data_IF_501292348169
#
_entry.id   IF_501292348169
#
_cell.length_a   1.000
_cell.length_b   1.000
_cell.length_c   1.000
_cell.angle_alpha   90.00
_cell.angle_beta   90.00
_cell.angle_gamma   90.00
#
_symmetry.space_group_name_H-M   'P 1'
#
loop_
_entity.id
_entity.type
_entity.pdbx_description
1 polymer ?
#
# COMPACT_ATOMS: atom_id res chain seq x y z
N UNK A 1 9.08 3.11 8.67
CA UNK A 1 10.60 2.71 7.36
C UNK A 1 10.64 4.15 7.02
N UNK A 2 10.79 5.14 6.88
CA UNK A 2 10.62 6.77 6.31
C UNK A 2 12.67 6.35 6.18
N UNK A 3 12.64 5.79 4.87
CA UNK A 3 14.67 5.83 4.82
C UNK A 3 15.01 6.96 4.65
N UNK A 4 14.73 8.02 4.95
CA UNK A 4 15.03 9.45 4.60
C UNK A 4 15.68 9.98 6.25
N UNK A 5 17.13 10.03 6.22
CA UNK A 5 17.53 10.97 7.54
C UNK A 5 17.49 12.56 7.23
N UNK A 6 17.01 13.00 7.99
CA UNK A 6 16.70 14.56 8.09
C UNK A 6 17.74 15.35 8.27
N UNK A 7 19.11 15.59 7.83
CA UNK A 7 19.75 16.43 8.12
C UNK A 7 19.59 17.63 8.87
N UNK A 8 19.79 18.10 10.16
CA UNK A 8 19.86 18.90 11.08
C UNK A 8 20.63 20.25 10.22
N UNK A 9 21.06 21.01 9.51
CA UNK A 9 21.73 21.63 9.18
C UNK A 9 21.15 22.88 8.80
N UNK A 10 20.82 23.60 8.72
CA UNK A 10 20.19 25.10 8.03
C UNK A 10 21.17 25.85 7.69
N UNK A 11 20.65 26.23 6.21
CA UNK A 11 21.06 27.88 5.68
C UNK A 11 19.86 27.88 4.51
N UNK A 12 19.10 28.88 5.18
CA UNK A 12 18.22 29.83 4.70
C UNK A 12 18.35 30.42 3.84
N UNK A 13 19.23 29.67 2.01
CA UNK A 13 18.99 30.83 0.88
C UNK A 13 18.05 30.96 0.54
N UNK A 14 17.44 32.50 0.53
CA UNK A 14 16.55 33.03 -1.22
C UNK A 14 17.24 33.02 -2.07
N UNK A 15 16.27 31.87 -2.92
CA UNK A 15 16.58 32.08 -4.46
C UNK A 15 15.86 31.26 -5.31
N UNK A 16 14.66 31.56 -5.59
CA UNK A 16 14.18 32.28 -6.75
C UNK A 16 14.02 31.29 -8.43
N UNK A 17 12.60 31.51 -8.38
CA UNK A 17 12.15 30.67 -10.25
C UNK A 17 12.55 29.59 -10.51
N UNK A 18 11.97 28.60 -10.17
CA UNK A 18 12.06 26.98 -10.94
C UNK A 18 10.68 26.73 -11.28
N UNK A 19 10.28 26.97 -12.32
CA UNK A 19 9.49 27.20 -13.52
C UNK A 19 9.27 25.94 -14.02
N UNK A 20 9.32 24.37 -12.91
CA UNK A 20 9.85 23.26 -13.46
C UNK A 20 9.12 22.52 -12.35
N UNK A 21 8.81 22.20 -11.24
CA UNK A 21 7.91 21.79 -10.23
C UNK A 21 6.96 21.12 -10.43
N UNK A 22 6.60 19.89 -10.92
CA UNK A 22 5.47 19.40 -11.21
C UNK A 22 5.36 18.16 -9.71
N UNK A 23 3.94 18.87 -8.77
CA UNK A 23 3.90 17.45 -7.79
C UNK A 23 2.65 16.73 -8.06
N UNK A 24 2.58 15.89 -7.11
CA UNK A 24 1.42 14.74 -7.68
C UNK A 24 1.44 13.86 -8.35
N UNK A 25 0.47 13.44 -9.24
CA UNK A 25 0.30 12.31 -9.99
C UNK A 25 1.76 12.40 -11.13
N UNK A 26 1.72 13.33 -11.71
CA UNK A 26 3.06 14.07 -12.57
C UNK A 26 4.57 14.07 -12.19
N UNK A 27 4.63 13.83 -10.90
CA UNK A 27 5.95 13.39 -10.28
C UNK A 27 7.22 12.77 -10.75
N UNK A 28 7.95 13.00 -10.95
CA UNK A 28 8.92 12.10 -11.50
C UNK A 28 10.00 12.34 -10.60
N UNK A 29 11.02 10.67 -10.48
CA UNK A 29 12.44 11.21 -9.91
C UNK A 29 13.59 11.47 -10.36
N UNK A 30 13.44 11.15 -11.49
CA UNK A 30 14.06 11.27 -12.90
C UNK A 30 14.48 13.16 -13.17
N UNK A 31 13.28 13.88 -12.94
CA UNK A 31 12.69 14.97 -13.48
C UNK A 31 12.93 16.00 -12.70
N UNK A 32 12.11 15.66 -11.37
CA UNK A 32 11.66 16.77 -10.38
C UNK A 32 12.85 16.94 -9.59
N UNK A 33 13.38 18.40 -9.70
CA UNK A 33 14.36 18.84 -8.41
C UNK A 33 13.55 19.57 -7.76
N UNK A 34 12.44 19.29 -7.44
CA UNK A 34 12.07 20.13 -6.00
C UNK A 34 12.32 19.99 -4.70
N UNK A 35 13.59 18.95 -4.48
CA UNK A 35 13.42 18.03 -2.85
C UNK A 35 15.21 17.94 -3.19
N UNK A 36 15.92 18.42 -3.67
CA UNK A 36 17.56 17.94 -3.55
C UNK A 36 18.28 18.90 -2.65
N UNK A 37 17.33 18.76 -1.71
CA UNK A 37 18.40 19.88 -0.52
C UNK A 37 18.28 19.12 0.65
N UNK A 38 19.08 18.46 1.11
CA UNK A 38 18.95 17.20 2.69
C UNK A 38 18.53 16.58 2.49
N UNK A 39 18.34 15.70 1.55
CA UNK A 39 17.76 14.16 1.40
C UNK A 39 18.73 12.85 0.95
N UNK A 40 19.79 12.32 1.78
CA UNK A 40 20.71 11.35 1.14
C UNK A 40 19.83 9.94 1.07
N UNK A 41 20.07 9.95 -0.16
CA UNK A 41 19.20 8.82 -1.08
C UNK A 41 20.30 7.43 -0.58
N UNK A 42 19.64 6.38 -0.01
CA UNK A 42 20.39 5.00 -0.20
C UNK A 42 20.96 4.81 -1.36
N UNK A 43 22.16 3.94 -1.40
CA UNK A 43 23.02 3.98 -2.70
C UNK A 43 22.39 2.77 -3.31
N UNK A 44 22.30 2.53 -4.39
CA UNK A 44 21.30 2.15 -5.63
C UNK A 44 22.15 0.50 -5.38
N UNK A 45 22.91 0.67 -5.14
CA UNK A 45 23.74 -1.06 -4.50
C UNK A 45 22.84 -1.82 -3.37
N UNK A 46 22.87 -1.01 -2.26
CA UNK A 46 21.80 -1.49 -1.40
C UNK A 46 20.44 -1.90 -1.62
N UNK A 47 19.57 -1.06 -2.40
CA UNK A 47 18.64 -1.22 -2.99
C UNK A 47 18.38 -2.80 -3.94
N UNK A 48 19.22 -2.62 -4.86
CA UNK A 48 18.89 -3.96 -5.70
C UNK A 48 19.58 -4.98 -4.91
N UNK A 49 20.45 -5.08 -4.11
CA UNK A 49 20.69 -6.28 -2.85
C UNK A 49 19.09 -6.74 -1.82
N UNK A 50 18.96 -5.26 -1.51
CA UNK A 50 17.51 -6.37 -0.75
C UNK A 50 16.46 -6.29 -1.67
N UNK A 51 16.15 -5.73 -2.62
CA UNK A 51 15.04 -5.54 -3.80
C UNK A 51 15.19 -7.77 -4.32
N UNK A 52 16.91 -7.63 -4.44
CA UNK A 52 16.65 -9.11 -5.08
C UNK A 52 16.32 -9.79 -4.15
N UNK A 53 17.18 -9.93 -2.56
CA UNK A 53 17.02 -11.35 -1.70
C UNK A 53 15.62 -10.91 -1.51
N UNK A 54 14.49 -10.34 -1.26
CA UNK A 54 13.11 -10.31 -1.17
C UNK A 54 12.42 -10.79 -2.36
N UNK A 55 13.06 -10.87 -4.03
CA UNK A 55 12.51 -11.55 -4.84
C UNK A 55 12.77 -12.82 -4.96
N UNK A 56 14.09 -13.16 -4.72
CA UNK A 56 14.50 -14.37 -4.53
C UNK A 56 13.54 -15.15 -3.24
N UNK A 57 13.79 -14.64 -2.11
CA UNK A 57 13.14 -15.42 -1.24
C UNK A 57 11.25 -15.70 -1.12
N UNK A 58 10.59 -14.52 -1.87
CA UNK A 58 9.00 -14.51 -2.86
C UNK A 58 9.37 -15.89 -3.41
N UNK A 59 10.18 -15.90 -4.20
CA UNK A 59 10.68 -17.44 -5.33
C UNK A 59 9.98 -18.20 -4.53
N UNK A 60 11.11 -18.60 -3.07
CA UNK A 60 11.51 -19.69 -2.67
C UNK A 60 10.09 -19.65 -2.11
N UNK A 61 9.50 -18.82 -1.69
CA UNK A 61 8.29 -19.07 -0.79
C UNK A 61 6.74 -19.70 -1.81
N UNK A 62 7.03 -19.76 -3.04
CA UNK A 62 6.23 -20.07 -3.82
C UNK A 62 6.69 -21.71 -4.15
N UNK A 63 7.96 -21.83 -4.30
CA UNK A 63 8.02 -23.15 -4.73
C UNK A 63 8.60 -24.35 -4.15
N UNK A 64 8.36 -23.57 -2.60
CA UNK A 64 8.07 -24.49 -1.51
C UNK A 64 6.80 -24.79 -1.07
N UNK A 65 5.61 -24.18 -1.34
CA UNK A 65 4.32 -24.09 -1.19
C UNK A 65 3.36 -25.25 -1.86
N UNK A 66 2.85 -26.50 -1.41
CA UNK A 66 2.35 -26.97 -2.39
C UNK A 66 0.83 -27.17 -2.33
N UNK A 67 0.31 -25.97 -1.30
CA UNK A 67 -1.18 -25.70 -1.16
C UNK A 67 -1.52 -24.87 -2.29
N UNK A 68 -2.51 -24.95 -3.27
CA UNK A 68 -3.07 -24.35 -3.93
C UNK A 68 -4.30 -23.33 -2.96
N UNK A 69 -4.25 -23.47 -1.96
CA UNK A 69 -5.15 -22.37 -1.08
C UNK A 69 -4.37 -21.14 -0.93
N UNK A 70 -3.25 -21.12 -0.20
CA UNK A 70 -2.26 -20.12 -0.04
C UNK A 70 -1.70 -19.57 -0.92
N UNK A 71 -1.35 -20.41 -2.31
CA UNK A 71 -1.17 -19.87 -3.57
C UNK A 71 -2.18 -18.32 -3.83
N UNK A 72 -3.49 -18.50 -3.75
CA UNK A 72 -4.77 -17.44 -4.14
C UNK A 72 -4.54 -16.19 -3.03
N UNK A 73 -4.26 -16.70 -1.89
CA UNK A 73 -3.73 -15.09 -0.95
C UNK A 73 -2.43 -14.61 -1.05
N UNK A 74 -1.42 -15.17 -1.61
CA UNK A 74 -0.35 -14.59 -1.98
C UNK A 74 -0.91 -13.19 -2.74
N UNK A 75 -1.53 -13.05 -4.09
CA UNK A 75 -1.46 -12.07 -4.68
C UNK A 75 -1.78 -10.99 -3.78
N UNK A 76 -3.08 -10.77 -3.19
CA UNK A 76 -3.52 -10.18 -2.11
C UNK A 76 -2.49 -9.18 -1.00
N UNK A 77 -1.73 -10.49 -0.40
CA UNK A 77 -0.88 -9.88 0.36
C UNK A 77 0.28 -9.18 0.01
N UNK A 78 0.36 -9.19 -1.82
CA UNK A 78 1.39 -8.73 -2.19
C UNK A 78 0.94 -7.38 -2.31
N UNK A 79 -0.25 -7.18 -2.98
CA UNK A 79 -1.05 -6.21 -3.28
C UNK A 79 -1.16 -4.90 -2.25
N UNK A 80 -1.35 -5.41 -0.86
CA UNK A 80 -1.25 -4.30 -0.12
C UNK A 80 -0.30 -3.94 0.29
N UNK A 81 0.85 -4.90 0.22
CA UNK A 81 2.36 -4.37 0.26
C UNK A 81 2.52 -3.10 -0.44
N UNK A 82 2.10 -3.13 -1.83
CA UNK A 82 2.10 -2.52 -2.92
C UNK A 82 1.72 -1.15 -2.62
N UNK A 83 0.30 -1.23 -2.36
CA UNK A 83 -0.59 0.09 -1.61
C UNK A 83 -0.08 0.17 -0.42
N UNK A 84 0.64 -0.47 0.55
CA UNK A 84 1.52 0.47 1.82
C UNK A 84 2.62 1.39 1.20
N UNK A 85 3.55 0.33 0.65
CA UNK A 85 4.88 0.83 -0.05
C UNK A 85 4.27 2.51 -1.09
N UNK A 86 3.41 2.17 -1.62
CA UNK A 86 3.12 3.77 -2.41
C UNK A 86 2.76 5.29 -1.67
N UNK A 87 1.83 4.65 -0.55
CA UNK A 87 1.61 5.33 0.31
C UNK A 87 2.61 6.08 1.24
N UNK A 88 3.65 5.09 1.57
CA UNK A 88 4.92 5.60 1.98
C UNK A 88 5.85 6.12 1.74
N UNK A 89 5.57 6.03 0.22
CA UNK A 89 6.97 6.30 -0.32
C UNK A 89 6.68 7.59 -1.61
N UNK A 90 5.61 7.12 -2.14
CA UNK A 90 5.40 8.13 -3.43
C UNK A 90 4.04 9.12 -2.41
N UNK A 91 3.33 9.12 -2.19
CA UNK A 91 1.97 9.74 -1.94
C UNK A 91 2.52 10.92 -0.45
N UNK A 92 3.80 10.32 0.53
CA UNK A 92 4.30 11.64 1.05
C UNK A 92 5.33 12.17 0.69
N UNK A 93 5.70 11.68 -0.15
CA UNK A 93 6.86 12.66 -1.61
C UNK A 93 6.80 13.48 -2.61
N UNK A 94 5.88 12.83 -3.20
CA UNK A 94 5.16 13.87 -4.35
C UNK A 94 3.55 14.44 -4.32
N UNK A 95 3.19 14.53 -3.03
CA UNK A 95 1.87 14.99 -2.91
C UNK A 95 2.14 15.68 -1.81
N UNK A 96 2.64 15.42 -0.49
CA UNK A 96 2.50 16.20 1.16
C UNK A 96 4.10 16.81 0.93
N UNK A 97 5.48 15.97 0.82
CA UNK A 97 6.65 16.42 0.96
C UNK A 97 6.36 18.38 0.30
N UNK A 98 6.02 17.96 -1.25
CA UNK A 98 6.32 18.67 -2.28
C UNK A 98 5.77 19.56 -2.52
N UNK A 99 4.27 19.51 -2.10
CA UNK A 99 3.30 20.58 -2.28
C UNK A 99 3.51 21.58 -0.73
N UNK A 100 3.64 20.78 -0.04
CA UNK A 100 2.90 21.07 1.38
C UNK A 100 4.19 21.46 2.54
N UNK A 101 5.30 20.67 2.09
CA UNK A 101 6.61 20.74 3.11
C UNK A 101 6.33 19.35 4.06
N UNK A 102 8.16 18.74 4.37
CA UNK A 102 8.00 17.52 5.35
C UNK A 102 7.86 17.42 6.13
N UNK A 103 7.81 18.51 7.03
CA UNK A 103 7.33 18.58 8.42
C UNK A 103 5.40 18.42 8.52
N UNK A 104 5.13 18.30 7.65
CA UNK A 104 3.83 18.26 7.98
C UNK A 104 3.40 16.72 7.41
N UNK A 105 4.63 15.84 7.02
CA UNK A 105 4.42 14.28 6.14
C UNK A 105 4.01 13.51 7.71
N UNK A 106 4.29 13.49 8.81
CA UNK A 106 4.05 13.15 10.34
C UNK A 106 2.74 13.10 10.67
N UNK A 107 1.95 14.44 10.77
CA UNK A 107 0.59 14.75 10.88
C UNK A 107 -0.38 13.98 10.71
N UNK A 108 -0.54 13.98 8.65
CA UNK A 108 -1.37 13.49 7.59
C UNK A 108 -1.19 11.90 8.05
N UNK A 109 0.46 11.38 8.34
CA UNK A 109 0.34 10.04 8.67
C UNK A 109 -0.31 9.23 9.83
N UNK A 110 -0.15 10.15 10.93
CA UNK A 110 -0.98 9.67 12.44
C UNK A 110 -2.44 9.86 11.62
N UNK A 111 -3.25 10.24 10.74
CA UNK A 111 -4.28 10.43 10.74
C UNK A 111 -4.60 9.33 9.60
N UNK A 112 -3.49 8.73 8.86
CA UNK A 112 -3.55 7.44 8.00
C UNK A 112 -4.07 6.44 9.27
N UNK A 113 -2.80 6.15 10.47
CA UNK A 113 -2.87 5.40 11.18
C UNK A 113 -4.43 5.43 11.97
N UNK A 114 -4.60 6.22 12.28
CA UNK A 114 -5.67 6.00 13.31
C UNK A 114 -7.24 5.84 12.27
N UNK A 115 -7.13 6.28 11.34
CA UNK A 115 -8.70 5.78 10.33
C UNK A 115 -8.01 4.25 10.25
N UNK A 116 -6.99 3.64 9.43
CA UNK A 116 -6.85 2.27 9.81
C UNK A 116 -7.18 1.67 11.20
N UNK A 117 -6.90 2.06 11.95
CA UNK A 117 -7.30 1.48 13.52
C UNK A 117 -8.85 1.44 13.34
N UNK A 118 -9.37 2.26 13.44
CA UNK A 118 -11.04 2.37 13.34
C UNK A 118 -11.48 1.39 12.43
N UNK A 119 -11.13 1.63 11.07
CA UNK A 119 -11.71 0.85 9.62
C UNK A 119 -12.02 -0.21 9.91
N UNK A 120 -10.35 -0.93 10.77
CA UNK A 120 -9.89 -2.34 11.12
C UNK A 120 -11.16 -2.61 11.66
N UNK A 121 -11.29 -2.10 12.93
CA UNK A 121 -12.44 -2.26 14.42
C UNK A 121 -13.96 -2.13 13.35
N UNK A 122 -14.50 -1.66 12.77
CA UNK A 122 -15.61 -1.43 11.81
C UNK A 122 -15.69 -2.46 11.01
N UNK A 123 -14.84 -2.81 10.57
CA UNK A 123 -14.61 -3.79 9.67
C UNK A 123 -15.34 -5.13 10.30
N UNK A 124 -14.53 -5.51 10.94
CA UNK A 124 -14.55 -6.60 12.13
C UNK A 124 -15.93 -6.74 12.40
N UNK A 125 -16.67 -5.85 12.89
CA UNK A 125 -18.21 -5.57 13.26
C UNK A 125 -19.18 -5.70 11.71
N UNK A 126 -18.70 -4.92 10.62
CA UNK A 126 -19.75 -5.11 9.59
C UNK A 126 -19.75 -6.01 8.88
N UNK A 127 -18.53 -7.36 8.76
CA UNK A 127 -18.45 -8.66 8.52
C UNK A 127 -19.53 -9.33 8.82
N UNK A 128 -19.76 -10.16 10.36
CA UNK A 128 -20.70 -10.17 11.49
C UNK A 128 -22.19 -9.52 10.73
N UNK A 129 -22.25 -8.78 10.25
CA UNK A 129 -23.91 -8.02 9.93
C UNK A 129 -23.95 -8.22 8.68
N UNK A 130 -23.04 -8.17 7.62
CA UNK A 130 -23.40 -7.90 6.20
C UNK A 130 -22.60 -9.17 5.58
N UNK A 131 -21.51 -9.96 6.11
CA UNK A 131 -20.46 -10.48 5.32
C UNK A 131 -20.01 -9.89 4.94
N UNK A 132 -18.82 -10.98 4.24
CA UNK A 132 -17.04 -10.33 3.92
C UNK A 132 -17.35 -10.27 2.58
N UNK A 133 -17.85 -10.46 2.09
CA UNK A 133 -18.02 -10.05 0.06
C UNK A 133 -18.37 -8.67 0.32
N UNK A 134 -19.30 -8.25 0.68
CA UNK A 134 -19.37 -6.52 0.45
C UNK A 134 -18.80 -5.68 1.02
N UNK A 135 -18.25 -6.38 2.11
CA UNK A 135 -16.75 -5.22 3.09
C UNK A 135 -15.85 -5.02 2.10
N UNK A 136 -15.34 -6.22 1.41
CA UNK A 136 -14.43 -6.28 0.36
C UNK A 136 -14.67 -5.65 -0.96
N UNK A 137 -15.64 -5.68 -1.79
CA UNK A 137 -16.12 -4.92 -2.25
C UNK A 137 -16.31 -3.17 -2.32
N UNK A 138 -16.74 -2.72 -0.79
CA UNK A 138 -16.75 -1.73 -0.70
C UNK A 138 -15.96 -0.97 -0.19
N UNK A 139 -14.52 -1.72 0.02
CA UNK A 139 -13.17 -1.23 0.62
C UNK A 139 -12.47 -1.05 -0.79
N UNK A 140 -12.94 -1.92 -1.96
CA UNK A 140 -12.05 -1.89 -3.06
C UNK A 140 -12.27 -0.32 -3.97
N UNK A 141 -14.23 -0.49 -3.81
CA UNK A 141 -14.48 1.14 -4.24
C UNK A 141 -14.04 2.23 -3.45
N UNK A 142 -13.06 2.15 -2.58
CA UNK A 142 -12.84 3.32 -1.69
C UNK A 142 -11.36 3.64 -2.35
N UNK A 143 -11.03 2.22 -2.15
CA UNK A 143 -9.53 2.30 -3.21
C UNK A 143 -9.50 3.11 -4.65
N UNK A 144 -10.49 2.50 -5.39
CA UNK A 144 -10.35 3.46 -7.01
C UNK A 144 -10.97 4.31 -6.87
N UNK A 145 -11.92 5.39 -5.84
CA UNK A 145 -12.01 6.42 -5.50
C UNK A 145 -10.99 7.22 -5.19
N UNK A 146 -10.35 6.57 -4.35
CA UNK A 146 -8.72 7.20 -3.93
C UNK A 146 -7.62 7.51 -4.54
N UNK A 147 -7.46 6.30 -5.75
CA UNK A 147 -6.53 6.63 -7.08
C UNK A 147 -6.96 7.07 -7.63
N UNK A 148 -8.33 7.01 -8.40
CA UNK A 148 -9.16 8.32 -8.95
C UNK A 148 -9.10 9.87 -8.77
N UNK A 149 -9.02 10.24 -7.17
CA UNK A 149 -8.87 11.52 -6.70
C UNK A 149 -7.27 11.76 -6.87
N UNK A 150 -6.44 11.13 -6.91
CA UNK A 150 -4.97 11.20 -6.70
C UNK A 150 -4.36 11.66 -8.38
N UNK A 151 -5.43 11.25 -9.15
CA UNK A 151 -4.88 11.37 -10.67
C UNK A 151 -5.07 12.01 -11.11
N UNK A 152 -6.73 13.01 -10.61
CA UNK A 152 -7.35 14.06 -11.38
C UNK A 152 -6.95 15.68 -10.10
N UNK A 153 -6.37 15.26 -8.73
CA UNK A 153 -6.22 16.32 -7.65
C UNK A 153 -4.83 17.00 -8.00
N UNK A 154 -4.42 18.18 -8.16
CA UNK A 154 -3.33 18.65 -8.41
C UNK A 154 -3.37 19.00 -6.96
N UNK A 155 -1.85 18.63 -6.34
CA UNK A 155 -1.89 19.00 -4.71
C UNK A 155 -1.37 19.99 -4.65
N UNK A 156 -1.86 21.52 -4.05
CA UNK A 156 -1.81 23.05 -3.17
C UNK A 156 -1.34 22.89 -1.82
N UNK A 157 -0.53 23.97 -1.66
CA UNK A 157 -0.48 23.88 0.08
C UNK A 157 -1.91 24.93 0.64
N UNK A 158 -2.20 25.56 -0.19
CA UNK A 158 -3.61 26.11 0.12
C UNK A 158 -5.17 25.76 0.86
N UNK A 159 -5.09 24.56 0.19
CA UNK A 159 -6.13 23.60 0.60
C UNK A 159 -5.30 22.47 1.57
N UNK A 160 -4.99 22.36 2.51
CA UNK A 160 -4.49 21.22 3.27
C UNK A 160 -5.15 19.91 4.05
N UNK A 161 -6.68 20.18 3.99
CA UNK A 161 -7.76 19.40 4.12
C UNK A 161 -7.62 18.42 3.04
N UNK A 162 -7.55 18.76 1.80
CA UNK A 162 -7.45 17.53 0.99
C UNK A 162 -6.16 16.34 1.05
N UNK A 163 -5.39 16.69 1.66
CA UNK A 163 -3.96 15.29 1.68
C UNK A 163 -4.59 14.45 2.92
N UNK A 164 -5.68 15.65 3.88
CA UNK A 164 -5.95 14.25 5.34
C UNK A 164 -7.04 13.35 4.50
N UNK A 165 -7.60 13.96 3.42
CA UNK A 165 -9.18 12.95 3.07
C UNK A 165 -8.53 11.93 2.05
N UNK A 166 -7.12 12.49 1.68
CA UNK A 166 -6.84 11.34 0.76
C UNK A 166 -5.99 10.32 1.39
N UNK A 167 -5.42 10.70 2.85
CA UNK A 167 -4.99 9.93 3.71
C UNK A 167 -5.72 8.80 4.35
N UNK A 168 -6.92 9.59 4.72
CA UNK A 168 -8.32 9.08 5.15
C UNK A 168 -8.82 7.61 4.30
N UNK A 169 -9.11 8.33 2.99
CA UNK A 169 -9.48 6.97 2.15
C UNK A 169 -8.35 5.43 2.32
N UNK A 170 -6.97 6.53 1.74
CA UNK A 170 -6.40 5.07 1.97
C UNK A 170 -6.40 4.04 3.10
N UNK A 171 -6.55 5.06 4.61
CA UNK A 171 -6.68 4.33 6.02
C UNK A 171 -7.74 3.05 5.99
N UNK A 172 -8.97 3.79 5.08
CA UNK A 172 -9.88 2.81 5.50
C UNK A 172 -9.53 1.78 4.52
N UNK A 173 -9.08 2.12 3.28
CA UNK A 173 -8.69 0.37 2.37
C UNK A 173 -7.78 -0.46 3.04
N UNK A 174 -6.66 0.15 3.77
CA UNK A 174 -5.68 -0.80 4.17
C UNK A 174 -6.49 -1.04 5.50
N UNK A 175 -6.89 -0.51 6.14
CA UNK A 175 -7.59 -1.17 7.24
C UNK A 175 -8.36 -2.18 7.48
N UNK A 176 -9.41 -1.84 6.44
CA UNK A 176 -10.10 -2.99 6.17
C UNK A 176 -9.61 -4.18 5.31
N UNK A 177 -8.32 -4.33 4.50
CA UNK A 177 -8.38 -5.43 3.80
C UNK A 177 -7.38 -6.23 4.69
N UNK A 178 -6.31 -4.98 5.43
CA UNK A 178 -5.21 -6.05 6.21
C UNK A 178 -5.90 -6.39 7.35
N UNK A 179 -7.18 -6.13 8.06
CA UNK A 179 -7.65 -7.02 8.80
C UNK A 179 -8.39 -8.58 8.49
N UNK A 180 -9.25 -8.50 7.16
CA UNK A 180 -9.89 -9.32 6.68
C UNK A 180 -8.95 -10.50 6.19
N UNK A 181 -7.38 -10.32 5.71
CA UNK A 181 -6.79 -11.16 4.89
C UNK A 181 -5.97 -11.58 6.21
N UNK A 182 -5.65 -11.07 7.21
CA UNK A 182 -5.35 -11.93 8.04
C UNK A 182 -6.09 -12.75 8.62
N UNK A 183 -7.24 -12.50 9.27
CA UNK A 183 -8.70 -13.26 9.09
C UNK A 183 -8.85 -14.92 8.49
N UNK A 184 -9.12 -14.43 7.33
CA UNK A 184 -8.35 -15.63 6.17
C UNK A 184 -7.74 -16.90 6.52
N UNK A 185 -6.22 -16.23 6.74
CA UNK A 185 -5.05 -16.88 7.18
C UNK A 185 -5.12 -17.44 8.28
N UNK A 186 -6.12 -16.92 9.33
CA UNK A 186 -6.51 -17.54 10.39
C UNK A 186 -7.31 -18.57 10.64
N UNK A 187 -8.50 -18.66 9.56
CA UNK A 187 -9.36 -19.27 9.40
C UNK A 187 -8.58 -20.44 8.57
N UNK A 188 -8.44 -20.37 7.23
CA UNK A 188 -7.76 -21.22 6.68
C UNK A 188 -6.99 -22.24 7.27
N UNK A 189 -5.77 -21.89 7.59
CA UNK A 189 -4.67 -22.56 8.25
C UNK A 189 -3.99 -22.96 9.89
N UNK A 190 -5.48 -23.13 10.28
CA UNK A 190 -5.44 -23.52 11.81
C UNK A 190 -4.50 -24.37 12.25
N UNK A 191 -3.84 -25.05 11.48
CA UNK A 191 -3.00 -26.43 11.71
C UNK A 191 -1.49 -25.78 11.67
N UNK A 192 -1.22 -24.99 10.75
CA UNK A 192 -0.12 -24.52 10.46
C UNK A 192 0.13 -22.93 10.46
N UNK A 193 -0.80 -22.02 11.23
CA UNK A 193 -0.69 -20.57 11.27
C UNK A 193 0.06 -19.98 11.52
N UNK A 194 1.18 -20.41 11.82
CA UNK A 194 2.77 -20.09 12.22
C UNK A 194 3.54 -19.76 10.40
N UNK A 195 3.41 -20.80 9.81
CA UNK A 195 3.82 -21.15 8.38
C UNK A 195 3.06 -19.69 7.24
N UNK A 196 1.29 -19.83 7.81
CA UNK A 196 1.08 -19.48 6.45
C UNK A 196 1.48 -17.56 7.22
N UNK A 197 1.22 -17.15 8.04
CA UNK A 197 1.24 -15.98 8.61
C UNK A 197 2.86 -15.10 7.85
N UNK A 198 3.81 -15.95 8.34
CA UNK A 198 5.08 -15.83 7.74
C UNK A 198 5.05 -15.91 6.21
N UNK A 199 4.22 -16.39 5.52
CA UNK A 199 3.80 -16.37 4.16
C UNK A 199 3.18 -14.85 3.89
N UNK A 200 2.64 -14.53 5.04
CA UNK A 200 1.71 -12.70 4.49
C UNK A 200 2.64 -12.20 4.46
N UNK A 201 3.59 -12.07 5.73
CA UNK A 201 4.67 -11.27 5.65
C UNK A 201 5.57 -10.90 4.99
N UNK A 202 6.09 -12.17 4.17
CA UNK A 202 7.28 -12.08 3.00
C UNK A 202 6.38 -11.51 1.77
N UNK A 203 5.24 -11.91 1.61
CA UNK A 203 4.78 -11.62 0.13
C UNK A 203 4.25 -10.03 0.56
N UNK A 204 4.12 -9.94 1.64
CA UNK A 204 3.40 -8.08 1.87
C UNK A 204 5.02 -7.22 1.83
N UNK A 205 5.91 -7.70 2.49
CA UNK A 205 6.98 -6.76 2.32
C UNK A 205 7.74 -6.90 0.89
N UNK A 206 7.37 -8.33 0.12
CA UNK A 206 7.85 -8.22 -1.26
C UNK A 206 7.69 -7.10 -1.98
N UNK A 207 5.77 -6.53 -2.03
CA UNK A 207 4.76 -5.76 -2.38
C UNK A 207 5.85 -4.18 -2.04
N UNK A 208 6.02 -4.02 -0.85
CA UNK A 208 6.48 -3.05 -0.15
C UNK A 208 7.46 -2.58 -1.21
N UNK A 209 8.38 -3.32 -1.11
CA UNK A 209 10.29 -3.09 -1.03
C UNK A 209 9.53 -2.73 -2.80
N UNK A 210 8.72 -3.75 -4.30
CA UNK A 210 8.64 -3.34 -5.07
C UNK A 210 8.39 -1.92 -5.49
N UNK A 211 7.36 -1.66 -4.90
CA UNK A 211 6.87 -0.12 -4.50
C UNK A 211 7.71 0.97 -4.08
N UNK A 212 8.88 0.55 -3.73
CA UNK A 212 9.99 1.81 -2.99
C UNK A 212 10.82 1.28 -4.40
N UNK A 213 11.24 0.45 -4.75
CA UNK A 213 11.75 0.35 -6.14
C UNK A 213 11.33 1.28 -7.13
N UNK A 214 9.98 1.04 -7.59
CA UNK A 214 9.62 1.52 -8.86
C UNK A 214 9.69 3.03 -8.35
N UNK A 215 9.14 3.46 -7.34
CA UNK A 215 8.89 5.33 -7.20
C UNK A 215 10.20 6.12 -7.72
N UNK A 216 11.11 4.95 -8.01
CA UNK A 216 12.68 5.56 -8.07
C UNK A 216 12.89 5.73 -10.11
N UNK A 217 12.47 4.84 -10.51
CA UNK A 217 12.56 4.58 -11.96
C UNK A 217 10.90 4.73 -12.43
N UNK A 218 10.14 5.28 -12.28
CA UNK A 218 8.95 5.42 -12.68
C UNK A 218 8.16 6.31 -12.06
N UNK A 219 7.73 7.86 -13.00
CA UNK A 219 7.06 8.84 -12.57
C UNK A 219 5.47 7.88 -11.64
N UNK A 220 4.86 9.04 -10.86
CA UNK A 220 3.88 8.55 -9.28
C UNK A 220 2.52 7.97 -10.26
N UNK A 221 2.43 8.66 -11.39
CA UNK A 221 1.16 8.38 -12.41
C UNK A 221 1.14 6.44 -12.64
N UNK A 222 2.85 6.51 -12.89
CA UNK A 222 2.68 4.81 -13.32
C UNK A 222 2.39 3.94 -12.11
N UNK A 223 2.72 4.40 -11.32
CA UNK A 223 2.81 3.51 -9.92
C UNK A 223 1.45 3.52 -9.43
N UNK A 224 0.61 4.80 -9.79
CA UNK A 224 -1.31 4.66 -9.40
C UNK A 224 -1.86 3.64 -10.44
N UNK A 225 -1.59 3.66 -11.39
CA UNK A 225 -2.07 2.52 -12.84
C UNK A 225 -1.71 1.10 -11.92
N UNK A 226 -0.64 0.87 -11.74
CA UNK A 226 0.03 -0.18 -11.72
C UNK A 226 -1.33 -1.10 -10.46
N UNK A 227 -1.18 -0.22 -8.98
CA UNK A 227 -2.67 -0.38 -7.90
C UNK A 227 -3.66 -0.36 -8.48
N UNK A 228 -4.29 0.08 -9.70
CA UNK A 228 -5.68 0.21 -10.40
C UNK A 228 -5.43 -1.55 -11.09
N UNK A 229 -4.57 -1.42 -11.68
CA UNK A 229 -4.21 -2.86 -12.29
C UNK A 229 -4.55 -4.21 -11.46
N UNK A 230 -3.85 -3.92 -10.11
CA UNK A 230 -3.58 -5.13 -9.53
C UNK A 230 -5.36 -5.31 -8.66
N UNK A 231 -5.63 -4.25 -8.57
CA UNK A 231 -7.08 -4.08 -8.28
C UNK A 231 -8.48 -4.95 -9.02
N UNK A 232 -8.17 -4.56 -9.97
CA UNK A 232 -9.14 -5.51 -11.04
C UNK A 232 -9.05 -6.73 -11.27
N UNK A 233 -7.90 -7.13 -10.54
CA UNK A 233 -7.45 -8.82 -10.95
C UNK A 233 -8.31 -9.41 -9.28
N UNK A 234 -8.47 -8.89 -8.23
CA UNK A 234 -8.68 -8.76 -7.09
C UNK A 234 -10.26 -9.53 -6.93
N UNK A 235 -10.84 -8.87 -7.07
CA UNK A 235 -12.54 -9.61 -7.37
C UNK A 235 -12.43 -10.79 -7.99
N UNK A 236 -11.65 -11.19 -9.05
CA UNK A 236 -11.66 -12.33 -9.37
C UNK A 236 -11.18 -13.64 -8.68
N UNK A 237 -9.90 -13.05 -7.79
CA UNK A 237 -9.43 -13.95 -6.80
C UNK A 237 -10.15 -14.29 -5.69
N UNK A 238 -11.01 -13.34 -5.27
CA UNK A 238 -12.05 -13.37 -4.24
C UNK A 238 -13.26 -14.40 -4.61
N UNK A 239 -13.52 -13.92 -5.85
CA UNK A 239 -14.81 -14.79 -6.22
C UNK A 239 -14.22 -16.15 -6.43
N UNK A 240 -12.85 -16.14 -6.63
CA UNK A 240 -12.56 -17.91 -6.98
C UNK A 240 -12.40 -18.81 -5.87
N UNK A 241 -11.87 -17.63 -4.86
CA UNK A 241 -11.60 -18.44 -3.37
C UNK A 241 -13.16 -18.71 -2.75
N UNK A 242 -14.10 -17.93 -2.90
CA UNK A 242 -15.45 -18.43 -3.02
C UNK A 242 -15.87 -19.54 -3.28
N UNK A 243 -15.69 -19.80 -4.76
CA UNK A 243 -15.90 -20.99 -5.21
C UNK A 243 -15.24 -22.05 -5.08
N UNK A 244 -14.05 -21.67 -4.81
CA UNK A 244 -12.85 -23.16 -4.14
C UNK A 244 -13.15 -23.32 -2.82
N UNK A 245 -13.58 -22.46 -1.81
CA UNK A 245 -14.00 -22.88 -0.57
C UNK A 245 -15.45 -23.34 -0.05
N UNK A 246 -16.54 -23.03 -1.24
CA UNK A 246 -17.69 -23.65 -1.11
C UNK A 246 -17.68 -25.13 -1.47
N UNK A 247 -16.62 -25.59 -2.24
CA UNK A 247 -16.17 -27.12 -2.43
C UNK A 247 -15.50 -27.46 -1.22
N UNK A 248 -15.06 -26.95 -0.01
CA UNK A 248 -13.75 -27.89 1.27
C UNK A 248 -15.24 -27.84 2.04
N UNK A 249 -15.82 -29.14 2.10
CA UNK A 249 -16.92 -29.39 3.50
C UNK A 249 -16.69 -29.08 4.56
N UNK A 250 -15.42 -28.52 5.19
CA UNK A 250 -15.39 -28.49 6.38
C UNK A 250 -14.69 -27.01 6.95
N UNK A 251 -15.11 -25.80 5.60
CA UNK A 251 -14.78 -24.93 5.94
C UNK A 251 -15.51 -23.60 6.23
N UNK A 252 -16.92 -23.90 5.35
CA UNK A 252 -18.15 -23.04 5.06
C UNK A 252 -18.68 -21.93 6.31
N UNK A 253 -19.12 -22.65 8.07
CA UNK A 253 -19.49 -21.69 8.63
C UNK A 253 -18.65 -20.51 8.92
N UNK A 254 -17.60 -20.47 9.35
CA UNK A 254 -16.94 -19.65 10.33
C UNK A 254 -16.27 -18.76 9.07
N UNK A 255 -15.63 -19.01 7.92
CA UNK A 255 -15.15 -18.24 6.93
C UNK A 255 -16.08 -17.04 6.16
N UNK A 256 -17.42 -17.25 6.20
CA UNK A 256 -18.16 -16.37 5.41
C UNK A 256 -19.12 -15.40 6.47
N UNK A 257 -19.17 -16.17 7.53
CA UNK A 257 -20.00 -15.23 8.53
C UNK A 257 -19.36 -14.40 9.21
#
# INVERSE_FOLDING_TARGET
MTYFVLLSDVHHEHVSNSSGCLCGADFCSTVSTCFEHNIEKPSDQIRFILTGICVCIGIASVLLRKEKEILLLLPASFHIGMVQGFYTGDFTKAFIACAWGTYHVGLVTVLYGTVCGVSSFCCGCLVKKIGRIPVFFAAHLVNVAACLFLLFWSPSAEEPDMFFAAAGMWGIYVGALWSQLRAFYGVLFKVDEEAAFAAFHVWYSLGFTLSFAYSNYFCTYAHVYAIIQELLSTPLHICHLHFYTCNCPNVLPEMWQ
#
